data_IF_242971910299
#
_entry.id   IF_242971910299
#
_cell.length_a   1.000
_cell.length_b   1.000
_cell.length_c   1.000
_cell.angle_alpha   90.00
_cell.angle_beta   90.00
_cell.angle_gamma   90.00
#
_symmetry.space_group_name_H-M   'P 1'
#
loop_
_entity.id
_entity.type
_entity.pdbx_description
1 polymer ?
#
# COMPACT_ATOMS: atom_id res chain seq x y z
N UNK A 1 -4.76 -3.25 26.64
CA UNK A 1 -4.33 -2.76 25.67
C UNK A 1 -4.02 -3.41 24.66
N UNK A 2 -4.37 -3.12 23.46
CA UNK A 2 -4.69 -3.99 22.71
C UNK A 2 -3.56 -3.90 21.40
N UNK A 3 -3.34 -5.18 20.96
CA UNK A 3 -1.99 -4.94 19.85
C UNK A 3 -2.46 -5.48 18.76
N UNK A 4 -1.89 -4.91 17.25
CA UNK A 4 -2.02 -6.12 16.16
C UNK A 4 -1.08 -6.34 15.92
N UNK A 5 -0.99 -7.98 15.55
CA UNK A 5 -0.26 -8.27 15.24
C UNK A 5 0.55 -8.42 13.62
N UNK A 6 1.00 -8.31 12.96
CA UNK A 6 1.72 -8.05 11.63
C UNK A 6 2.41 -9.04 11.18
N UNK A 7 2.27 -10.26 10.53
CA UNK A 7 3.43 -11.27 10.11
C UNK A 7 3.53 -11.26 8.57
N UNK A 8 4.84 -11.40 7.99
CA UNK A 8 5.07 -11.72 6.89
C UNK A 8 5.83 -13.20 6.40
N UNK A 9 5.36 -13.98 5.60
CA UNK A 9 5.66 -15.36 5.61
C UNK A 9 5.93 -15.37 3.96
N UNK A 10 7.06 -16.08 3.76
CA UNK A 10 7.65 -16.72 2.63
C UNK A 10 6.73 -17.82 1.80
N UNK A 11 6.62 -17.49 0.14
CA UNK A 11 5.59 -18.42 -0.37
C UNK A 11 5.96 -19.94 -0.66
N UNK A 12 7.34 -20.05 -1.03
CA UNK A 12 7.50 -21.19 -1.22
C UNK A 12 7.67 -22.18 -0.06
N UNK A 13 8.00 -21.59 0.77
CA UNK A 13 8.36 -22.41 2.32
C UNK A 13 8.00 -22.29 3.10
N UNK A 14 6.97 -21.52 3.66
CA UNK A 14 6.50 -21.09 4.46
C UNK A 14 7.04 -20.47 5.83
N UNK A 15 8.34 -20.10 5.40
CA UNK A 15 8.70 -19.37 6.98
C UNK A 15 7.93 -18.27 6.63
N UNK A 16 8.20 -17.73 8.32
CA UNK A 16 8.14 -16.59 8.63
C UNK A 16 8.86 -15.46 8.77
N UNK A 17 9.12 -14.82 7.46
CA UNK A 17 10.11 -13.79 7.63
C UNK A 17 9.94 -12.54 8.48
N UNK A 18 9.18 -12.18 8.63
CA UNK A 18 8.76 -10.74 9.69
C UNK A 18 7.41 -11.25 10.69
N UNK A 19 7.91 -10.99 11.66
CA UNK A 19 6.62 -10.72 13.01
C UNK A 19 6.82 -9.31 13.48
N UNK A 20 5.82 -8.58 13.96
CA UNK A 20 5.84 -7.80 14.30
C UNK A 20 4.48 -6.98 15.42
N UNK A 21 4.45 -6.45 16.39
CA UNK A 21 3.48 -5.89 16.98
C UNK A 21 3.48 -4.61 17.16
N UNK A 22 1.89 -4.09 16.42
CA UNK A 22 1.67 -2.76 16.77
C UNK A 22 0.93 -2.37 17.56
N UNK A 23 0.89 -0.78 18.23
CA UNK A 23 -0.65 -0.75 18.65
C UNK A 23 -2.02 -0.89 18.22
N UNK A 24 -2.98 -1.17 18.63
CA UNK A 24 -4.46 -1.43 17.71
C UNK A 24 -4.93 -0.67 17.12
N UNK A 25 -4.65 0.97 17.30
CA UNK A 25 -4.73 2.29 16.93
C UNK A 25 -4.86 2.42 15.47
N UNK A 26 -3.59 1.27 14.74
CA UNK A 26 -3.52 1.63 13.34
C UNK A 26 -4.37 1.15 12.29
N UNK A 27 -4.30 1.31 11.50
CA UNK A 27 -5.03 0.37 10.20
C UNK A 27 -3.84 -0.61 9.77
N UNK A 28 -3.92 -1.38 8.78
CA UNK A 28 -3.06 -2.57 8.20
C UNK A 28 -2.05 -1.80 7.09
N UNK A 29 -3.03 -0.91 6.52
CA UNK A 29 -2.05 -0.01 5.61
C UNK A 29 -1.28 1.04 6.18
N UNK A 30 -1.21 1.22 7.09
CA UNK A 30 -0.10 2.49 8.27
C UNK A 30 0.97 1.20 8.51
N UNK A 31 0.70 0.27 8.34
CA UNK A 31 1.77 -1.11 8.83
C UNK A 31 2.40 -1.81 8.49
N UNK A 32 2.03 -2.05 6.97
CA UNK A 32 2.58 -2.04 5.79
C UNK A 32 4.33 -1.58 6.11
N UNK A 33 4.44 -0.43 5.90
CA UNK A 33 6.05 -0.14 6.04
C UNK A 33 6.51 -0.88 7.01
N UNK A 34 5.87 -0.75 7.94
CA UNK A 34 6.89 -1.47 9.23
C UNK A 34 7.24 -2.81 9.67
N UNK A 35 6.26 -3.68 8.80
CA UNK A 35 6.40 -4.93 8.83
C UNK A 35 7.33 -5.22 7.54
N UNK A 36 6.74 -4.69 6.55
CA UNK A 36 8.25 -4.66 5.44
C UNK A 36 9.80 -4.33 5.50
N UNK A 37 9.93 -3.30 6.27
CA UNK A 37 10.97 -2.84 6.63
C UNK A 37 11.90 -4.13 7.70
N UNK A 38 11.36 -4.40 8.79
CA UNK A 38 11.77 -5.66 9.36
C UNK A 38 12.23 -7.18 8.88
N UNK A 39 10.87 -7.20 7.70
CA UNK A 39 10.89 -8.50 6.55
C UNK A 39 12.43 -8.39 5.90
N UNK A 40 12.44 -7.22 5.53
CA UNK A 40 13.66 -6.82 4.59
C UNK A 40 15.24 -6.85 5.23
N UNK A 41 15.01 -6.16 6.73
CA UNK A 41 16.30 -6.39 7.85
C UNK A 41 16.56 -7.98 7.94
N UNK A 42 15.39 -8.84 8.04
CA UNK A 42 15.68 -10.00 8.18
C UNK A 42 16.14 -10.94 6.84
N UNK A 43 16.08 -10.39 5.97
CA UNK A 43 16.09 -11.23 4.52
C UNK A 43 17.48 -10.97 4.00
N UNK A 44 17.89 -9.66 4.45
CA UNK A 44 19.26 -9.32 4.62
C UNK A 44 20.49 -9.95 5.20
N UNK A 45 20.03 -10.17 6.31
CA UNK A 45 21.05 -10.90 7.34
C UNK A 45 21.57 -12.76 5.98
N UNK A 46 20.16 -13.33 5.14
CA UNK A 46 20.53 -14.11 4.64
C UNK A 46 21.23 -13.87 3.21
N UNK A 47 21.26 -12.53 2.45
CA UNK A 47 21.38 -11.91 1.57
C UNK A 47 20.46 -12.06 0.48
N UNK A 48 18.94 -12.41 1.38
CA UNK A 48 17.89 -12.62 0.56
C UNK A 48 17.63 -11.01 0.11
N UNK A 49 17.15 -10.55 -0.84
CA UNK A 49 16.26 -9.28 -1.28
C UNK A 49 14.72 -9.42 -1.65
N UNK A 50 13.71 -8.98 -1.13
CA UNK A 50 12.42 -8.51 -1.11
C UNK A 50 12.27 -7.95 -2.37
N UNK A 51 11.52 -8.19 -3.34
CA UNK A 51 11.52 -8.11 -4.93
C UNK A 51 9.88 -7.54 -4.98
N UNK A 52 9.33 -8.71 -4.13
CA UNK A 52 7.69 -8.36 -4.63
C UNK A 52 7.18 -8.61 -3.10
N UNK A 53 5.83 -8.02 -3.49
CA UNK A 53 5.13 -8.76 -1.74
C UNK A 53 3.37 -8.94 -1.88
N UNK A 54 2.35 -9.54 -1.65
CA UNK A 54 1.14 -10.21 -2.02
C UNK A 54 1.01 -9.65 -0.22
N UNK A 55 -0.26 -8.87 -0.66
CA UNK A 55 -1.11 -8.34 0.88
C UNK A 55 -2.22 -7.94 0.50
N UNK A 56 -3.34 -8.72 1.14
CA UNK A 56 -4.90 -8.50 1.32
C UNK A 56 -5.18 -6.74 1.35
N UNK A 57 -6.38 -6.86 0.96
CA UNK A 57 -6.93 -5.42 0.28
C UNK A 57 -6.84 -4.59 1.47
N UNK A 58 -7.05 -4.57 2.72
CA UNK A 58 -6.50 -3.69 4.13
C UNK A 58 -5.37 -3.25 4.34
N UNK A 59 -4.27 -3.61 3.15
CA UNK A 59 -3.21 -3.17 3.53
C UNK A 59 -3.01 -2.19 2.22
N UNK A 60 -4.01 -2.24 1.29
CA UNK A 60 -4.08 -0.89 0.03
C UNK A 60 -4.08 0.30 0.50
N UNK A 61 -2.99 1.30 0.61
CA UNK A 61 -3.63 2.79 0.55
C UNK A 61 -2.36 3.55 -0.67
N UNK A 62 -2.36 4.83 -0.53
CA UNK A 62 -1.47 5.74 -1.47
C UNK A 62 -0.31 5.73 -0.96
N UNK A 63 0.02 5.66 0.65
CA UNK A 63 1.02 5.47 1.38
C UNK A 63 1.61 4.06 1.26
N UNK A 64 1.34 3.35 1.09
CA UNK A 64 1.52 1.97 1.13
C UNK A 64 2.23 0.96 -0.04
N UNK A 65 1.68 1.75 -1.25
CA UNK A 65 2.31 1.55 -2.61
C UNK A 65 3.20 2.58 -3.14
N UNK A 66 3.27 3.57 -2.85
CA UNK A 66 4.67 4.64 -2.21
C UNK A 66 5.73 4.31 -1.51
N UNK A 67 5.46 3.56 -0.72
CA UNK A 67 6.75 3.07 0.35
C UNK A 67 7.49 1.84 -0.64
N UNK A 68 6.51 1.14 -1.23
CA UNK A 68 6.65 0.05 -2.28
C UNK A 68 7.57 0.54 -3.46
N UNK A 69 7.30 1.84 -4.20
CA UNK A 69 7.80 2.31 -5.16
C UNK A 69 9.15 2.68 -4.83
N UNK A 70 9.17 3.49 -3.16
CA UNK A 70 10.49 4.35 -3.17
C UNK A 70 11.50 3.15 -2.60
N UNK A 71 11.18 1.85 -2.38
CA UNK A 71 11.96 0.70 -2.28
C UNK A 71 12.93 -0.59 -3.29
N UNK A 72 11.45 -0.21 -4.51
CA UNK A 72 11.25 -1.05 -5.42
C UNK A 72 10.91 -2.33 -5.66
N UNK A 73 10.15 -2.22 -4.31
CA UNK A 73 9.06 -3.26 -4.49
C UNK A 73 8.57 -3.62 -5.10
N UNK A 74 7.62 -4.88 -5.74
CA UNK A 74 6.34 -4.72 -6.58
C UNK A 74 4.99 -5.28 -5.47
N UNK A 75 3.59 -4.76 -5.30
CA UNK A 75 2.98 -4.92 -4.62
C UNK A 75 1.81 -5.72 -5.08
N UNK A 76 1.95 -6.89 -4.64
CA UNK A 76 0.35 -7.00 -5.29
C UNK A 76 -0.31 -7.06 -3.98
N UNK A 77 -1.39 -5.79 -4.19
CA UNK A 77 -1.91 -5.45 -3.39
C UNK A 77 -3.41 -5.41 -4.16
N UNK A 78 -4.53 -6.08 -3.69
CA UNK A 78 -5.69 -5.34 -4.50
C UNK A 78 -6.57 -3.96 -3.70
N UNK A 79 -7.01 -3.38 -4.86
CA UNK A 79 -7.56 -2.19 -4.56
C UNK A 79 -8.74 -1.86 -3.65
N UNK A 80 -8.29 -0.55 -2.52
CA UNK A 80 -9.69 -0.84 -1.73
C UNK A 80 -10.84 0.11 -2.16
N UNK A 81 -11.41 -0.72 -2.31
CA UNK A 81 -13.09 -0.20 -2.86
C UNK A 81 -13.27 -0.64 -4.43
N UNK A 82 -14.83 -0.83 -5.06
CA UNK A 82 -14.64 -0.42 -6.33
C UNK A 82 -13.80 1.02 -7.26
N UNK A 83 -12.99 0.73 -7.57
CA UNK A 83 -12.27 1.76 -8.78
C UNK A 83 -13.53 2.28 -9.58
N UNK A 84 -13.47 3.49 -9.75
CA UNK A 84 -14.50 4.48 -10.58
C UNK A 84 -13.88 5.03 -11.49
N UNK A 85 -13.75 4.32 -12.58
CA UNK A 85 -13.01 4.73 -13.93
C UNK A 85 -13.96 6.07 -14.20
N UNK A 86 -15.39 6.42 -14.08
CA UNK A 86 -16.41 7.60 -14.52
C UNK A 86 -17.27 7.81 -13.63
N UNK A 87 -16.83 9.26 -12.90
CA UNK A 87 -18.05 10.23 -11.74
C UNK A 87 -18.70 10.76 -11.92
N UNK A 88 -19.82 10.74 -11.92
CA UNK A 88 -21.18 11.51 -12.75
C UNK A 88 -21.06 13.00 -12.03
N UNK A 89 -20.85 13.67 -12.62
CA UNK A 89 -20.59 15.08 -12.34
C UNK A 89 -19.01 15.68 -12.40
N UNK A 90 -18.38 14.91 -13.10
CA UNK A 90 -16.75 14.83 -12.88
C UNK A 90 -16.57 15.12 -14.26
N UNK A 91 -16.00 16.33 -14.83
CA UNK A 91 -15.61 16.25 -16.14
C UNK A 91 -14.09 16.62 -16.60
N UNK A 92 -13.42 15.94 -17.46
CA UNK A 92 -11.92 15.86 -17.80
C UNK A 92 -11.82 17.18 -18.42
N UNK A 93 -11.01 18.13 -18.38
CA UNK A 93 -10.22 19.38 -19.23
C UNK A 93 -9.11 18.78 -19.30
N UNK A 94 -9.11 18.49 -20.54
CA UNK A 94 -7.70 18.19 -21.63
C UNK A 94 -6.84 19.71 -21.44
N UNK A 95 -7.53 20.82 -21.67
CA UNK A 95 -6.62 21.66 -22.32
C UNK A 95 -6.22 22.66 -21.26
N UNK A 96 -6.89 22.11 -19.72
CA UNK A 96 -6.30 22.74 -18.27
C UNK A 96 -5.41 21.57 -17.60
N UNK A 97 -5.29 20.40 -18.12
CA UNK A 97 -5.19 19.21 -17.17
C UNK A 97 -5.84 19.20 -15.88
N UNK A 98 -7.46 19.21 -15.95
CA UNK A 98 -7.65 19.24 -14.43
C UNK A 98 -9.02 18.32 -14.52
N UNK A 99 -9.61 18.22 -13.63
CA UNK A 99 -10.64 17.64 -13.39
C UNK A 99 -12.04 19.06 -12.34
N UNK A 100 -13.05 19.05 -13.21
CA UNK A 100 -14.12 20.37 -13.45
C UNK A 100 -15.18 19.74 -12.64
N UNK A 101 -16.27 20.04 -11.03
CA UNK A 101 -17.42 19.01 -10.71
C UNK A 101 -18.26 20.28 -10.94
N UNK A 102 -19.71 19.72 -11.17
CA UNK A 102 -20.86 20.33 -11.65
C UNK A 102 -20.95 21.73 -10.49
N UNK A 103 -20.67 21.61 -8.93
CA UNK A 103 -20.71 22.87 -8.41
C UNK A 103 -19.62 24.26 -8.61
N UNK A 104 -18.57 23.78 -9.62
CA UNK A 104 -17.33 24.88 -10.41
C UNK A 104 -16.04 24.77 -9.67
N UNK A 105 -15.77 23.75 -8.71
CA UNK A 105 -14.86 22.88 -7.97
C UNK A 105 -13.31 22.90 -9.20
N UNK A 106 -12.67 23.05 -9.02
CA UNK A 106 -11.38 22.03 -9.97
C UNK A 106 -10.72 21.34 -9.41
N UNK A 107 -9.87 20.47 -9.80
CA UNK A 107 -8.63 19.77 -9.09
C UNK A 107 -7.75 19.54 -10.30
N UNK A 108 -6.47 20.46 -9.77
CA UNK A 108 -5.68 19.96 -10.87
C UNK A 108 -4.14 19.06 -11.00
N UNK A 109 -4.17 18.53 -11.87
CA UNK A 109 -3.46 17.16 -12.12
C UNK A 109 -2.07 17.35 -12.23
N UNK A 110 -1.25 16.91 -11.50
CA UNK A 110 -0.03 17.43 -11.00
C UNK A 110 0.93 17.02 -12.50
#
# INVERSE_FOLDING_TARGET
>A
MNYYAQIAVDDSFHVITGAVADYADKRDSECLPFVLEHTMQNLAQEQIKVEQIVADTAYSSGEALEYCEQNNIEPFIPNFGQYKSEREGFIYNKEKDQYECQRGNKAVLP
#
